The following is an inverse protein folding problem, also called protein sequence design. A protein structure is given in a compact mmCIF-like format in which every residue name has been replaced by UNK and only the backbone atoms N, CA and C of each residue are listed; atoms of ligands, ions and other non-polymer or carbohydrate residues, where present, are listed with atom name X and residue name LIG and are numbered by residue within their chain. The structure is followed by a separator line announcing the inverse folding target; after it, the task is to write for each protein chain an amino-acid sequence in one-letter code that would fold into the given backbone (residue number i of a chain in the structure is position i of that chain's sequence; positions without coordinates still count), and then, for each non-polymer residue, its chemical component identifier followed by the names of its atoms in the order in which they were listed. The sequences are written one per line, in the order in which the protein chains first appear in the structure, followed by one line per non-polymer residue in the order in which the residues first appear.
data_IF_269285312465
#
_entry.id   IF_269285312465
#
_cell.length_a   1.000
_cell.length_b   1.000
_cell.length_c   1.000
_cell.angle_alpha   90.00
_cell.angle_beta   90.00
_cell.angle_gamma   90.00
#
_symmetry.space_group_name_H-M   'P 1'
#
loop_
_entity.id
_entity.type
_entity.pdbx_description
1 polymer ?
#
# COMPACT_ATOMS: atom_id res chain seq x y z
N UNK A 1 14.36 -19.47 19.51
CA UNK A 1 13.21 -18.46 18.70
C UNK A 1 12.99 -17.24 19.84
N UNK A 2 13.53 -16.41 19.75
CA UNK A 2 13.62 -15.59 20.66
C UNK A 2 12.37 -14.56 19.99
N UNK A 3 11.89 -13.76 21.79
CA UNK A 3 10.40 -13.25 21.47
C UNK A 3 10.28 -12.07 20.32
N UNK A 4 11.53 -11.82 20.04
CA UNK A 4 11.75 -10.49 18.86
C UNK A 4 11.42 -11.21 17.26
N UNK A 5 11.10 -13.00 17.61
CA UNK A 5 10.65 -12.77 15.64
C UNK A 5 9.16 -13.28 15.40
N UNK A 6 8.62 -12.63 16.61
CA UNK A 6 7.19 -12.76 16.63
C UNK A 6 7.11 -11.74 15.03
N UNK A 7 5.97 -12.18 14.33
CA UNK A 7 5.16 -10.76 13.37
C UNK A 7 4.72 -10.00 13.96
N UNK A 8 4.66 -8.68 13.88
CA UNK A 8 3.85 -7.88 14.45
C UNK A 8 2.77 -7.39 13.40
N UNK A 9 1.84 -7.89 14.03
CA UNK A 9 0.70 -7.22 13.37
C UNK A 9 0.48 -5.87 12.90
N UNK A 10 0.41 -5.79 11.63
CA UNK A 10 -0.34 -4.22 11.15
C UNK A 10 -1.19 -4.60 11.19
N UNK A 11 -1.81 -3.42 11.62
CA UNK A 11 -3.10 -2.92 11.91
C UNK A 11 -3.27 -2.58 10.08
N UNK A 12 -4.57 -3.00 9.78
CA UNK A 12 -4.89 -2.92 8.39
C UNK A 12 -6.49 -1.94 8.66
N UNK A 13 -5.85 -0.63 8.44
CA UNK A 13 -6.15 0.71 8.28
C UNK A 13 -6.41 1.37 7.23
N UNK A 14 -7.34 2.41 6.43
CA UNK A 14 -7.49 2.79 5.22
C UNK A 14 -6.25 3.37 4.54
N UNK A 15 -5.15 3.19 5.64
CA UNK A 15 -2.95 4.00 5.07
C UNK A 15 -2.46 2.92 5.43
N UNK A 16 -1.30 2.95 4.73
CA UNK A 16 -0.23 1.84 5.31
C UNK A 16 1.10 2.42 4.46
N UNK A 17 1.77 3.51 5.79
CA UNK A 17 3.08 4.13 5.36
C UNK A 17 4.14 2.65 4.90
N UNK A 18 4.64 3.37 3.72
CA UNK A 18 5.57 2.58 3.58
C UNK A 18 7.58 2.92 3.44
N UNK A 19 7.55 3.71 4.18
CA UNK A 19 8.79 4.40 4.83
C UNK A 19 10.00 3.10 5.21
N UNK A 20 8.40 2.57 6.31
CA UNK A 20 9.45 1.79 6.93
C UNK A 20 10.12 0.49 6.45
N UNK A 21 9.53 0.10 5.44
CA UNK A 21 10.05 -0.91 4.15
C UNK A 21 11.58 -1.26 3.49
N UNK A 22 12.03 -1.91 3.28
CA UNK A 22 13.07 -1.66 2.48
C UNK A 22 12.67 -1.77 1.18
N UNK A 23 12.94 -1.41 0.36
CA UNK A 23 12.44 -1.16 -1.60
C UNK A 23 11.96 -2.94 -1.80
N UNK A 24 12.63 -3.69 -1.65
CA UNK A 24 12.86 -4.84 -2.24
C UNK A 24 11.71 -5.74 -1.45
N UNK A 25 11.31 -5.18 -0.44
CA UNK A 25 9.60 -5.82 0.38
C UNK A 25 8.68 -4.93 -0.35
N UNK A 26 8.60 -3.64 -0.52
CA UNK A 26 7.42 -3.07 -1.01
C UNK A 26 5.95 -3.70 -1.74
N UNK A 27 6.69 -4.66 -2.63
CA UNK A 27 5.93 -4.77 -3.98
C UNK A 27 5.02 -6.37 -2.90
N UNK A 28 5.88 -7.10 -2.38
CA UNK A 28 5.02 -8.39 -1.42
C UNK A 28 3.88 -7.38 -0.68
N UNK A 29 4.48 -6.80 0.20
CA UNK A 29 3.81 -6.15 1.58
C UNK A 29 2.53 -4.97 1.09
N UNK A 30 2.59 -4.70 -0.27
CA UNK A 30 1.67 -3.83 -1.12
C UNK A 30 0.59 -5.06 -1.45
N UNK A 31 0.81 -6.27 -1.90
CA UNK A 31 -0.35 -7.11 -2.33
C UNK A 31 -0.94 -7.98 -1.26
N UNK A 32 0.13 -7.96 -0.14
CA UNK A 32 -0.43 -8.78 1.32
C UNK A 32 -1.58 -7.73 1.42
N UNK A 33 -1.15 -6.21 1.77
CA UNK A 33 -2.00 -5.10 2.46
C UNK A 33 -3.31 -5.05 1.29
N UNK A 34 -3.30 -5.08 0.28
CA UNK A 34 -4.40 -4.98 -0.71
C UNK A 34 -5.62 -6.12 -0.62
N UNK A 35 -5.16 -7.47 -0.16
CA UNK A 35 -5.91 -8.52 0.09
C UNK A 35 -6.24 -8.45 1.43
N UNK A 36 -5.42 -7.95 2.37
CA UNK A 36 -6.11 -7.88 3.65
C UNK A 36 -7.38 -7.10 3.54
N UNK A 37 -7.04 -5.63 3.06
CA UNK A 37 -7.84 -4.56 3.42
C UNK A 37 -9.68 -4.81 2.62
N UNK A 38 -8.65 -5.54 1.23
CA UNK A 38 -10.52 -5.52 0.54
C UNK A 38 -11.29 -7.26 1.30
N UNK A 39 -10.31 -7.73 2.43
CA UNK A 39 -11.29 -8.63 2.97
C UNK A 39 -11.91 -7.82 4.40
N UNK A 40 -11.02 -7.32 4.77
CA UNK A 40 -12.15 -6.50 5.74
C UNK A 40 -12.99 -5.11 5.28
N UNK A 41 -13.46 -5.59 3.37
CA UNK A 41 -14.37 -4.71 3.26
C UNK A 41 -14.01 -2.68 2.69
N UNK A 42 -12.70 -2.30 2.90
CA UNK A 42 -12.17 -1.52 2.61
C UNK A 42 -12.45 -1.40 0.86
N UNK A 43 -13.01 0.33 1.07
CA UNK A 43 -13.38 0.74 -0.46
C UNK A 43 -12.12 1.56 -1.27
N UNK A 44 -11.77 2.51 -0.62
CA UNK A 44 -10.48 3.08 -0.56
C UNK A 44 -9.15 2.77 0.53
N UNK A 45 -7.60 3.20 -0.13
CA UNK A 45 -6.99 2.60 0.79
C UNK A 45 -5.78 3.65 0.18
N UNK A 46 -4.74 4.26 0.96
CA UNK A 46 -3.84 5.10 0.57
C UNK A 46 -2.50 4.48 0.89
N UNK A 47 -1.37 4.18 0.36
CA UNK A 47 -0.49 3.89 0.61
C UNK A 47 0.39 4.97 0.11
N UNK A 48 1.31 5.10 1.27
CA UNK A 48 2.23 6.47 1.17
C UNK A 48 3.83 6.40 1.19
N UNK A 49 4.33 6.35 -0.15
CA UNK A 49 5.51 5.69 -0.25
C UNK A 49 6.81 7.04 0.20
N UNK A 50 6.46 8.15 0.20
CA UNK A 50 7.18 9.34 0.00
C UNK A 50 7.47 10.18 -1.65
N UNK A 51 8.41 11.05 -1.18
CA UNK A 51 8.59 11.59 -2.90
C UNK A 51 9.60 11.14 -3.22
N UNK A 52 10.58 11.15 -2.46
CA UNK A 52 12.38 10.93 -2.83
C UNK A 52 12.53 10.56 -4.15
N UNK A 53 13.27 9.19 -4.69
CA UNK A 53 13.96 8.90 -5.74
C UNK A 53 12.19 8.94 -6.73
N UNK A 54 11.43 8.20 -6.20
CA UNK A 54 10.73 8.22 -7.03
C UNK A 54 10.29 6.20 -7.26
N UNK A 55 11.34 5.92 -7.16
CA UNK A 55 11.46 4.32 -6.39
C UNK A 55 10.56 3.47 -6.23
N UNK A 56 9.86 3.58 -4.79
CA UNK A 56 9.07 3.18 -4.24
C UNK A 56 7.39 3.11 -4.64
N UNK A 57 7.12 4.35 -5.62
CA UNK A 57 6.26 5.18 -5.83
C UNK A 57 6.08 4.09 -7.25
N UNK A 58 7.26 3.84 -8.26
CA UNK A 58 6.95 2.97 -9.41
C UNK A 58 6.81 1.63 -9.36
N UNK A 59 7.46 1.08 -7.69
CA UNK A 59 7.05 -0.34 -7.56
C UNK A 59 5.80 -0.78 -7.10
N UNK A 60 5.29 0.37 -6.51
CA UNK A 60 3.97 0.63 -5.87
C UNK A 60 2.90 0.14 -7.22
N UNK A 61 2.84 1.62 -8.39
CA UNK A 61 2.09 1.72 -9.52
C UNK A 61 1.98 0.15 -10.36
N UNK A 62 3.31 -0.29 -10.26
CA UNK A 62 3.36 -1.53 -10.79
C UNK A 62 2.84 -2.67 -10.55
N UNK A 63 2.75 -3.08 -8.89
CA UNK A 63 1.63 -3.69 -8.04
C UNK A 63 0.25 -3.67 -8.61
N UNK A 64 -0.35 -2.29 -8.52
CA UNK A 64 -1.63 -2.32 -8.27
C UNK A 64 -1.90 -2.08 -10.21
N UNK A 65 -1.17 -1.97 -11.28
CA UNK A 65 -1.81 -1.98 -12.37
C UNK A 65 -1.99 -3.75 -12.75
N UNK A 66 -1.68 -4.54 -11.89
CA UNK A 66 -1.53 -5.80 -12.50
C UNK A 66 -2.78 -6.71 -10.98
N UNK A 67 -3.12 -5.90 -9.40
CA UNK A 67 -3.46 -6.59 -8.48
C UNK A 67 -4.82 -6.87 -9.08
N UNK A 68 -5.23 -8.24 -8.72
CA UNK A 68 -6.79 -8.39 -9.46
C UNK A 68 -8.08 -7.22 -8.43
N UNK A 69 -7.55 -7.10 -7.12
CA UNK A 69 -8.48 -6.21 -6.22
C UNK A 69 -8.57 -4.92 -6.70
N UNK A 70 -7.87 -4.72 -7.50
CA UNK A 70 -7.51 -2.64 -7.76
C UNK A 70 -8.43 -2.70 -8.66
N UNK A 71 -9.58 -1.76 -8.51
CA UNK A 71 -10.24 -1.01 -9.54
C UNK A 71 -10.12 -0.06 -10.12
N UNK A 72 -9.16 1.41 -9.29
CA UNK A 72 -8.33 2.39 -9.71
C UNK A 72 -7.16 3.05 -8.77
N UNK A 73 -6.62 3.38 -9.61
CA UNK A 73 -5.38 3.91 -8.70
C UNK A 73 -5.00 5.20 -9.35
N UNK A 74 -4.70 6.85 -8.32
CA UNK A 74 -4.24 7.63 -8.39
C UNK A 74 -3.03 8.46 -7.76
N UNK A 75 -2.15 9.29 -7.94
CA UNK A 75 -1.31 9.84 -6.82
C UNK A 75 -2.81 10.97 -6.13
N UNK A 76 -2.45 11.14 -4.42
CA UNK A 76 -3.21 11.50 -3.62
C UNK A 76 -3.66 13.00 -3.89
N UNK A 77 -4.47 13.69 -3.96
CA UNK A 77 -4.79 14.86 -3.29
C UNK A 77 -3.86 15.78 -2.77
N UNK A 78 -3.13 16.56 -2.73
CA UNK A 78 -2.35 17.81 -2.50
C UNK A 78 -2.18 17.46 -0.88
N UNK A 79 -3.79 17.89 -0.49
CA UNK A 79 -3.86 17.82 1.33
C UNK A 79 -3.67 16.44 1.66
N UNK A 80 -3.74 15.18 0.76
CA UNK A 80 -3.46 13.74 1.68
C UNK A 80 -1.89 13.27 1.13
N UNK A 81 -0.92 14.04 0.53
CA UNK A 81 0.23 13.79 -0.07
C UNK A 81 1.07 14.02 -1.09
N UNK A 82 -0.42 14.79 -2.08
CA UNK A 82 -0.16 14.65 -3.45
C UNK A 82 0.91 13.41 -3.75
N UNK A 83 1.69 13.51 -4.91
CA UNK A 83 2.77 12.29 -5.58
C UNK A 83 3.45 11.73 -4.80
N UNK A 84 3.86 12.43 -3.42
CA UNK A 84 3.72 11.27 -2.69
C UNK A 84 3.31 9.70 -1.61
N UNK A 85 2.03 10.11 -2.16
CA UNK A 85 1.02 8.72 -1.97
C UNK A 85 0.12 8.26 -2.84
N UNK A 86 -0.24 7.08 -3.49
CA UNK A 86 -1.08 6.85 -4.47
C UNK A 86 -2.54 6.35 -3.18
N UNK A 87 -3.10 7.08 -3.89
CA UNK A 87 -4.84 5.94 -3.32
C UNK A 87 -5.48 5.50 -4.36
N UNK A 88 -5.88 4.62 -3.70
CA UNK A 88 -6.27 2.89 -4.37
C UNK A 88 -7.82 3.35 -4.30
N UNK A 89 -8.67 2.71 -5.24
CA UNK A 89 -10.10 2.24 -5.14
C UNK A 89 -9.88 0.68 -4.99
N UNK A 90 -10.47 -0.01 -4.49
CA UNK A 90 -10.63 -1.94 -4.07
C UNK A 90 -12.06 -2.13 -4.67
N UNK A 91 -12.01 -3.19 -5.75
CA UNK A 91 -13.17 -3.82 -6.22
C UNK A 91 -13.67 -4.40 -5.09
N UNK A 92 -15.51 -3.70 -4.47
CA UNK A 92 -16.07 -4.69 -4.05
C UNK A 92 -16.40 -6.08 -4.53
N UNK A 93 -16.07 -7.05 -3.37
CA UNK A 93 -16.36 -8.68 -3.85
C UNK A 93 -18.10 -8.56 -4.03
#
# INVERSE_FOLDING_TARGET
MSEDDAPVPIPIEDALDLHTFAPADVASVVTEYLDAAAARGLREVRLIHGRGTGTQRQIVRSVLSRHPRVADFADAPPERGGWGSTVVRLKTG
#
